data_IF_608320073357
#
_entry.id   IF_608320073357
#
_cell.length_a   1.000
_cell.length_b   1.000
_cell.length_c   1.000
_cell.angle_alpha   90.00
_cell.angle_beta   90.00
_cell.angle_gamma   90.00
#
_symmetry.space_group_name_H-M   'P 1'
#
loop_
_entity.id
_entity.type
_entity.pdbx_description
1 polymer ?
#
# COMPACT_ATOMS: atom_id res chain seq x y z
N UNK A 1 -13.92 6.73 -15.82
CA UNK A 1 -13.85 6.18 -14.81
C UNK A 1 -13.49 4.83 -14.81
N UNK A 2 -14.34 3.81 -15.00
CA UNK A 2 -14.31 2.78 -14.84
C UNK A 2 -12.81 1.91 -15.33
N UNK A 3 -12.11 1.90 -16.57
CA UNK A 3 -10.97 1.93 -16.96
C UNK A 3 -9.87 2.06 -16.00
N UNK A 4 -9.69 3.49 -15.64
CA UNK A 4 -8.45 4.00 -14.65
C UNK A 4 -8.96 3.05 -13.56
N UNK A 5 -9.48 2.57 -13.03
CA UNK A 5 -9.75 2.22 -11.74
C UNK A 5 -9.17 0.51 -12.39
N UNK A 6 -9.42 0.01 -13.18
CA UNK A 6 -9.04 -1.17 -13.61
C UNK A 6 -7.13 -1.14 -13.85
N UNK A 7 -6.83 0.10 -14.40
CA UNK A 7 -5.79 0.28 -14.74
C UNK A 7 -5.10 -0.18 -13.31
N UNK A 8 -5.46 1.00 -12.18
CA UNK A 8 -4.60 0.88 -10.75
C UNK A 8 -4.76 -0.07 -9.86
N UNK A 9 -5.49 -1.41 -10.50
CA UNK A 9 -5.32 -2.81 -10.24
C UNK A 9 -4.53 -3.58 -10.57
N UNK A 10 -3.68 -2.85 -11.56
CA UNK A 10 -2.50 -3.73 -12.36
C UNK A 10 -1.55 -3.01 -11.95
N UNK A 11 -0.91 -2.17 -10.76
CA UNK A 11 0.02 -1.27 -11.31
C UNK A 11 0.51 -1.85 -9.13
N UNK A 12 1.84 -2.81 -9.28
CA UNK A 12 2.16 -3.29 -8.49
C UNK A 12 3.41 -2.84 -7.37
N UNK A 13 3.72 -3.32 -6.54
CA UNK A 13 4.97 -2.56 -5.78
C UNK A 13 6.34 -3.21 -5.97
N UNK A 14 7.09 -3.05 -6.08
CA UNK A 14 8.40 -3.89 -6.54
C UNK A 14 9.42 -3.21 -6.24
N UNK A 15 10.36 -3.86 -5.51
CA UNK A 15 11.33 -2.66 -4.83
C UNK A 15 11.29 -1.30 -4.79
N UNK A 16 10.37 -1.01 -4.03
CA UNK A 16 9.58 -0.05 -3.76
C UNK A 16 9.48 1.26 -4.78
N UNK A 17 9.60 0.70 -6.25
CA UNK A 17 9.14 1.35 -7.43
C UNK A 17 7.69 0.93 -7.60
N UNK A 18 6.69 1.69 -8.21
CA UNK A 18 5.35 1.41 -8.97
C UNK A 18 5.57 0.95 -10.57
N UNK A 19 5.20 -0.65 -10.71
CA UNK A 19 5.43 -0.72 -11.99
C UNK A 19 3.85 -1.73 -11.97
N UNK A 20 4.36 -2.08 -13.57
CA UNK A 20 3.83 -2.93 -14.36
C UNK A 20 3.93 -4.00 -14.97
N UNK A 21 3.37 -5.10 -14.94
CA UNK A 21 3.99 -6.45 -15.55
C UNK A 21 3.38 -6.82 -17.35
N UNK A 22 4.61 -6.87 -17.48
CA UNK A 22 4.23 -7.30 -19.50
C UNK A 22 3.12 -7.54 -19.98
N UNK A 23 2.55 -8.69 -19.38
CA UNK A 23 1.70 -9.06 -19.56
C UNK A 23 0.06 -8.46 -19.60
N UNK A 24 0.27 -7.66 -18.23
CA UNK A 24 -1.01 -6.67 -17.96
C UNK A 24 -0.96 -5.20 -19.28
N UNK A 25 0.05 -5.18 -19.40
CA UNK A 25 0.49 -4.16 -20.69
C UNK A 25 0.06 -4.42 -21.64
N UNK A 26 0.83 -5.98 -21.93
CA UNK A 26 0.21 -6.09 -22.78
C UNK A 26 -1.41 -6.71 -23.66
N UNK A 27 -2.07 -7.05 -22.50
CA UNK A 27 -3.54 -6.94 -22.64
C UNK A 27 -3.98 -5.48 -22.78
N UNK A 28 -3.57 -4.36 -21.99
CA UNK A 28 -4.32 -3.36 -22.12
C UNK A 28 -3.81 -2.37 -23.57
N UNK A 29 -2.74 -3.07 -24.08
CA UNK A 29 -2.65 -2.66 -25.52
C UNK A 29 -3.12 -3.25 -26.86
N UNK A 30 -3.78 -4.04 -26.29
CA UNK A 30 -4.03 -5.52 -27.19
C UNK A 30 -3.24 -5.83 -27.94
N UNK A 31 -2.27 -6.50 -27.79
CA UNK A 31 -0.80 -7.13 -28.33
C UNK A 31 -0.34 -8.08 -27.14
N UNK A 32 0.61 -9.17 -27.93
CA UNK A 32 0.72 -10.28 -27.55
C UNK A 32 2.05 -9.78 -26.71
N UNK A 33 2.10 -10.70 -25.53
CA UNK A 33 3.08 -10.23 -24.64
C UNK A 33 5.03 -10.29 -25.30
N UNK A 34 4.60 -11.38 -26.17
CA UNK A 34 6.07 -11.65 -27.07
C UNK A 34 6.30 -10.76 -27.86
N UNK A 35 5.29 -10.09 -28.65
CA UNK A 35 5.37 -8.84 -29.58
C UNK A 35 5.66 -7.14 -28.93
N UNK A 36 5.29 -7.39 -27.64
CA UNK A 36 5.82 -6.05 -26.69
C UNK A 36 7.20 -6.10 -26.03
N UNK A 37 7.43 -7.66 -25.86
CA UNK A 37 8.80 -7.79 -25.43
C UNK A 37 9.59 -7.70 -26.48
N UNK A 38 9.51 -8.27 -27.78
CA UNK A 38 10.25 -7.86 -29.04
C UNK A 38 10.38 -6.63 -29.04
N UNK A 39 9.31 -5.72 -29.49
CA UNK A 39 9.25 -3.93 -29.67
C UNK A 39 10.26 -3.66 -28.58
N UNK A 40 10.27 -4.05 -27.19
CA UNK A 40 11.00 -3.13 -26.14
C UNK A 40 12.49 -4.13 -26.58
N UNK A 41 13.20 -5.14 -26.75
CA UNK A 41 14.42 -5.81 -27.22
C UNK A 41 14.66 -4.56 -28.67
N UNK A 42 14.51 -4.61 -29.98
CA UNK A 42 14.37 -3.95 -30.33
C UNK A 42 15.13 -2.43 -30.47
N UNK A 43 14.39 -1.89 -29.03
CA UNK A 43 14.36 -0.63 -28.56
C UNK A 43 15.31 -0.29 -27.41
N UNK A 44 16.20 -1.31 -27.05
CA UNK A 44 16.22 -1.16 -25.73
C UNK A 44 17.26 -0.08 -25.10
N UNK A 45 18.15 0.90 -26.46
CA UNK A 45 18.42 1.75 -25.95
C UNK A 45 17.74 2.88 -25.13
N UNK A 46 16.07 2.99 -25.59
CA UNK A 46 14.83 3.43 -24.77
C UNK A 46 14.94 3.05 -23.63
N UNK A 47 15.32 1.84 -22.64
CA UNK A 47 14.86 1.27 -21.72
C UNK A 47 16.01 1.04 -20.89
N UNK A 48 16.52 2.16 -20.19
CA UNK A 48 17.76 1.79 -19.02
C UNK A 48 17.17 1.22 -18.11
N UNK A 49 17.98 0.59 -16.80
CA UNK A 49 17.74 -0.32 -15.29
C UNK A 49 16.32 0.02 -14.84
N UNK A 50 16.26 1.53 -14.45
CA UNK A 50 15.62 2.40 -13.79
C UNK A 50 13.39 2.43 -14.53
N UNK A 51 13.53 1.99 -15.73
CA UNK A 51 12.39 2.28 -17.08
C UNK A 51 12.29 0.70 -17.08
N UNK A 52 12.81 -0.39 -16.83
CA UNK A 52 12.58 -1.51 -16.55
C UNK A 52 13.25 -2.42 -16.18
N UNK A 53 12.93 -3.47 -15.18
CA UNK A 53 13.62 -4.99 -15.22
C UNK A 53 13.09 -5.88 -15.39
N UNK A 54 14.06 -7.11 -15.21
CA UNK A 54 13.19 -8.20 -15.30
C UNK A 54 13.10 -8.92 -13.81
N UNK A 55 11.79 -9.72 -13.75
CA UNK A 55 11.80 -9.93 -12.08
C UNK A 55 12.89 -11.11 -11.79
N UNK A 56 13.28 -11.37 -10.51
CA UNK A 56 13.96 -12.89 -10.00
C UNK A 56 12.63 -13.30 -9.84
N UNK A 57 13.47 -14.77 -9.51
CA UNK A 57 12.46 -16.19 -9.46
C UNK A 57 11.57 -16.07 -7.81
N UNK A 58 12.32 -15.62 -7.20
CA UNK A 58 11.69 -15.06 -5.88
C UNK A 58 10.62 -14.17 -6.01
N UNK A 59 11.12 -12.78 -5.90
CA UNK A 59 9.66 -11.93 -6.42
C UNK A 59 8.22 -12.23 -7.25
N UNK A 60 8.57 -12.90 -8.04
CA UNK A 60 7.68 -13.96 -8.72
C UNK A 60 6.92 -14.62 -7.58
N UNK A 61 7.59 -15.47 -7.61
CA UNK A 61 6.73 -16.21 -5.87
C UNK A 61 5.73 -15.81 -5.21
N UNK A 62 6.92 -14.42 -4.96
CA UNK A 62 6.31 -13.37 -3.50
C UNK A 62 4.94 -12.82 -4.11
N UNK A 63 5.24 -12.29 -5.37
CA UNK A 63 3.89 -11.54 -6.04
C UNK A 63 2.67 -12.74 -6.35
N UNK A 64 3.10 -14.07 -6.54
CA UNK A 64 2.24 -15.21 -6.65
C UNK A 64 1.44 -15.54 -5.82
N UNK A 65 2.06 -15.51 -4.85
CA UNK A 65 1.61 -16.04 -3.27
C UNK A 65 0.37 -14.55 -2.91
N UNK A 66 0.90 -13.53 -3.01
CA UNK A 66 -0.07 -12.13 -2.86
C UNK A 66 -1.23 -12.32 -3.85
N UNK A 67 -1.36 -12.54 -5.03
CA UNK A 67 -2.61 -12.26 -6.23
C UNK A 67 -3.42 -13.45 -5.93
N UNK A 68 -3.03 -14.70 -5.64
CA UNK A 68 -4.15 -15.58 -5.68
C UNK A 68 -3.45 -16.93 -4.81
N UNK A 69 -4.21 -17.57 -4.25
CA UNK A 69 -4.12 -18.65 -3.54
C UNK A 69 -4.05 -20.00 -4.41
N UNK A 70 -3.10 -19.96 -5.20
CA UNK A 70 -3.21 -21.40 -6.22
C UNK A 70 -1.95 -22.66 -6.54
N UNK A 71 -2.65 -23.50 -6.47
CA UNK A 71 -1.73 -24.60 -5.69
C UNK A 71 -0.04 -24.98 -6.77
N UNK A 72 0.86 -24.77 -6.35
CA UNK A 72 1.96 -25.00 -6.91
C UNK A 72 1.38 -26.40 -7.81
N UNK A 73 1.35 -26.31 -9.41
CA UNK A 73 1.66 -27.47 -10.36
C UNK A 73 2.89 -27.62 -11.28
N UNK A 74 4.06 -28.50 -10.18
CA UNK A 74 5.20 -29.05 -10.97
C UNK A 74 4.96 -29.21 -12.77
N UNK A 75 4.96 -28.81 -13.52
CA UNK A 75 5.19 -29.06 -14.75
C UNK A 75 5.84 -27.32 -16.04
N UNK A 76 6.83 -27.76 -16.02
CA UNK A 76 7.28 -26.70 -16.83
C UNK A 76 7.14 -26.71 -18.66
N UNK A 77 5.94 -26.77 -19.32
CA UNK A 77 5.87 -26.81 -20.98
C UNK A 77 5.82 -25.78 -21.52
N UNK A 78 7.08 -25.47 -22.20
CA UNK A 78 7.37 -24.44 -23.37
C UNK A 78 5.68 -23.71 -24.32
N UNK A 79 5.16 -24.69 -24.41
CA UNK A 79 3.55 -24.19 -24.63
C UNK A 79 2.62 -22.97 -24.04
N UNK A 80 2.89 -22.82 -22.83
CA UNK A 80 1.78 -21.96 -21.74
C UNK A 80 2.17 -20.99 -22.12
N UNK A 81 3.21 -20.56 -22.65
CA UNK A 81 3.32 -18.87 -23.20
C UNK A 81 2.59 -18.37 -23.91
N UNK A 82 1.43 -19.01 -24.63
CA UNK A 82 0.54 -18.51 -25.36
C UNK A 82 -1.10 -18.08 -25.04
N UNK A 83 -1.34 -17.86 -23.80
CA UNK A 83 -2.72 -17.99 -23.37
C UNK A 83 -2.35 -16.52 -22.69
N UNK A 84 -3.30 -15.41 -22.71
CA UNK A 84 -3.73 -13.89 -22.68
C UNK A 84 -4.20 -13.98 -21.29
N UNK A 85 -4.03 -15.12 -20.83
CA UNK A 85 -4.77 -15.04 -19.22
C UNK A 85 -3.76 -15.25 -18.30
N UNK A 86 -3.31 -15.07 -17.18
CA UNK A 86 -2.20 -15.36 -16.25
C UNK A 86 -1.56 -16.70 -16.20
N UNK A 87 -0.05 -16.27 -17.16
CA UNK A 87 0.73 -17.55 -17.26
C UNK A 87 1.48 -18.23 -15.46
N UNK A 88 0.61 -19.29 -15.43
CA UNK A 88 0.62 -19.56 -13.85
C UNK A 88 1.53 -20.56 -13.82
N UNK A 89 2.95 -20.48 -14.44
CA UNK A 89 4.12 -21.43 -14.48
C UNK A 89 4.86 -21.11 -15.56
N UNK A 90 5.31 -19.23 -15.15
CA UNK A 90 6.74 -18.89 -15.46
C UNK A 90 7.82 -19.37 -14.90
N UNK A 91 9.20 -20.17 -15.44
CA UNK A 91 9.85 -20.92 -15.06
C UNK A 91 11.27 -19.93 -15.51
N UNK A 92 12.47 -19.85 -14.61
CA UNK A 92 13.60 -19.56 -15.10
C UNK A 92 13.77 -18.25 -16.11
N UNK A 93 13.40 -18.97 -17.31
CA UNK A 93 14.12 -18.01 -18.87
C UNK A 93 12.87 -17.25 -18.94
N UNK A 94 11.48 -17.24 -18.45
CA UNK A 94 10.32 -16.36 -19.13
C UNK A 94 10.46 -15.72 -17.54
N UNK A 95 10.59 -15.35 -16.82
CA UNK A 95 9.94 -13.82 -15.89
C UNK A 95 10.05 -12.83 -16.61
N UNK A 96 8.50 -12.31 -16.21
CA UNK A 96 7.84 -10.89 -16.56
C UNK A 96 8.76 -10.37 -16.51
N UNK A 97 9.27 -8.80 -17.68
CA UNK A 97 9.79 -7.41 -17.39
C UNK A 97 8.62 -7.02 -16.39
N UNK A 98 8.91 -6.20 -15.66
CA UNK A 98 8.43 -5.16 -15.11
C UNK A 98 9.05 -3.70 -15.42
N UNK A 99 7.59 -2.93 -15.49
CA UNK A 99 7.87 -1.57 -16.45
C UNK A 99 7.91 -0.55 -15.40
N UNK A 100 8.63 0.75 -15.12
CA UNK A 100 8.02 1.46 -14.43
C UNK A 100 7.29 2.71 -15.01
N UNK A 101 6.45 3.91 -14.51
CA UNK A 101 5.74 4.85 -15.00
C UNK A 101 6.75 5.33 -16.08
N UNK A 102 8.13 5.20 -15.91
CA UNK A 102 8.91 5.74 -17.39
C UNK A 102 9.26 4.66 -18.45
N UNK A 103 9.28 3.73 -17.69
CA UNK A 103 9.20 3.11 -19.10
C UNK A 103 7.76 2.33 -19.31
N UNK A 104 7.02 2.57 -19.09
CA UNK A 104 5.72 2.65 -19.68
C UNK A 104 5.25 3.73 -20.84
N UNK A 105 5.84 5.22 -20.48
CA UNK A 105 6.10 5.93 -21.41
C UNK A 105 6.87 5.98 -22.36
N UNK A 106 7.51 5.31 -22.25
CA UNK A 106 8.77 4.84 -23.52
C UNK A 106 7.93 3.97 -24.32
N UNK A 107 7.30 3.19 -24.24
CA UNK A 107 6.09 2.24 -24.87
C UNK A 107 5.16 2.54 -25.79
N UNK A 108 4.72 4.49 -25.66
CA UNK A 108 3.96 5.05 -26.54
C UNK A 108 5.27 5.48 -27.87
N UNK A 109 6.42 5.70 -27.85
CA UNK A 109 7.42 5.76 -28.93
C UNK A 109 7.54 4.53 -29.64
N UNK A 110 7.18 3.15 -29.19
CA UNK A 110 7.49 1.76 -29.55
C UNK A 110 6.05 1.18 -30.63
N UNK A 111 5.16 1.29 -29.47
CA UNK A 111 3.48 1.29 -30.18
C UNK A 111 3.01 2.44 -30.47
N UNK A 112 2.67 2.49 -32.01
CA UNK A 112 1.77 3.08 -32.61
C UNK A 112 0.63 3.27 -33.35
N UNK A 113 0.02 2.39 -32.72
CA UNK A 113 -1.30 2.06 -33.07
C UNK A 113 -2.19 3.42 -32.18
N UNK A 114 -2.83 3.49 -32.54
CA UNK A 114 -3.90 4.62 -31.91
C UNK A 114 -4.69 3.93 -30.64
N UNK A 115 -5.02 3.06 -30.81
CA UNK A 115 -5.48 2.20 -29.42
C UNK A 115 -4.57 2.09 -28.52
N UNK A 116 -2.78 1.92 -29.09
CA UNK A 116 -1.95 1.71 -27.70
C UNK A 116 -1.41 3.75 -27.26
N UNK A 117 -1.67 4.25 -28.20
CA UNK A 117 -1.64 5.94 -28.08
C UNK A 117 -2.55 5.99 -26.97
N UNK A 118 -3.53 6.09 -27.25
CA UNK A 118 -4.64 6.18 -25.77
C UNK A 118 -5.06 5.59 -25.03
N UNK A 119 -4.10 3.71 -25.10
CA UNK A 119 -4.39 3.47 -23.20
C UNK A 119 -2.94 3.89 -22.65
N UNK A 120 -1.49 4.15 -23.14
CA UNK A 120 -0.62 4.99 -23.02
C UNK A 120 -1.06 6.12 -21.94
N UNK A 121 -2.15 6.84 -22.54
CA UNK A 121 -2.50 8.42 -22.24
C UNK A 121 -3.32 8.13 -20.72
N UNK A 122 -4.08 6.85 -21.43
CA UNK A 122 -5.08 5.64 -19.84
C UNK A 122 -4.08 5.96 -18.57
N UNK A 123 -2.84 4.75 -18.96
CA UNK A 123 -1.88 4.11 -18.03
C UNK A 123 -1.66 5.39 -17.31
N UNK A 124 -0.66 6.44 -18.04
CA UNK A 124 0.06 7.48 -17.40
C UNK A 124 -0.64 8.73 -16.24
N UNK A 125 -2.14 8.53 -16.82
CA UNK A 125 -3.05 9.37 -16.06
C UNK A 125 -3.37 8.18 -14.30
N UNK A 126 -3.48 6.99 -14.90
CA UNK A 126 -3.60 6.36 -13.31
C UNK A 126 -2.07 6.15 -12.45
N UNK A 127 -1.12 6.29 -13.35
CA UNK A 127 0.51 6.68 -12.30
C UNK A 127 -0.08 7.59 -11.62
N UNK A 128 -0.27 8.85 -12.05
CA UNK A 128 -0.47 9.88 -11.64
C UNK A 128 -1.73 10.15 -10.70
N UNK A 129 -2.72 9.64 -10.77
CA UNK A 129 -3.55 9.48 -9.54
C UNK A 129 -3.28 8.86 -8.70
N UNK A 130 -2.85 7.37 -8.56
CA UNK A 130 -1.75 6.84 -7.78
C UNK A 130 -0.88 7.63 -6.66
N UNK A 131 -0.27 8.13 -7.47
CA UNK A 131 0.44 9.30 -6.90
C UNK A 131 -0.01 10.67 -5.90
N UNK A 132 -0.71 11.10 -6.30
CA UNK A 132 -1.72 12.07 -6.04
C UNK A 132 -2.75 11.74 -4.76
N UNK A 133 -2.85 10.17 -4.36
CA UNK A 133 -3.63 9.31 -3.49
C UNK A 133 -2.53 9.27 -2.55
N UNK A 134 -1.77 9.20 -2.57
CA UNK A 134 -0.27 8.62 -1.96
C UNK A 134 0.25 9.99 -1.11
N UNK A 135 0.30 11.17 -1.74
CA UNK A 135 0.71 12.07 -1.46
C UNK A 135 -0.21 13.33 -0.20
N UNK A 136 -1.73 12.33 -0.54
CA UNK A 136 -2.54 12.70 0.18
C UNK A 136 -3.20 12.16 1.27
N UNK A 137 -2.70 10.58 1.79
CA UNK A 137 -2.24 9.61 2.78
C UNK A 137 -1.45 10.17 3.61
N UNK A 138 -0.36 10.63 3.13
CA UNK A 138 0.65 11.31 4.21
C UNK A 138 -0.08 12.16 5.15
N UNK A 139 -0.49 13.40 3.99
CA UNK A 139 -1.14 14.24 5.44
C UNK A 139 -2.41 13.76 6.57
N UNK A 140 -2.65 12.34 5.91
CA UNK A 140 -3.78 11.65 6.46
C UNK A 140 -3.12 11.49 7.97
N UNK A 141 -2.13 10.43 8.14
CA UNK A 141 -1.17 10.41 8.14
C UNK A 141 -0.46 11.32 9.69
N UNK A 142 -0.43 12.02 9.34
CA UNK A 142 -0.02 13.23 10.26
C UNK A 142 -1.07 13.60 11.02
N UNK A 143 -2.08 13.81 10.52
CA UNK A 143 -3.58 13.99 11.10
C UNK A 143 -3.18 12.84 12.09
N UNK A 144 -3.36 11.60 12.25
CA UNK A 144 -3.95 10.46 13.13
C UNK A 144 -2.67 10.51 13.99
N UNK A 145 -1.17 11.06 13.86
CA UNK A 145 -0.40 10.83 14.73
C UNK A 145 -0.33 12.41 16.32
N UNK A 146 -1.18 13.78 14.83
CA UNK A 146 -1.47 14.87 16.35
C UNK A 146 -2.41 14.28 16.86
N UNK A 147 -3.78 13.40 16.48
CA UNK A 147 -4.88 13.12 17.68
C UNK A 147 -4.17 12.30 18.63
N UNK A 148 -3.21 11.27 17.93
CA UNK A 148 -2.91 10.43 19.14
C UNK A 148 -1.83 11.18 20.50
N UNK A 149 -1.09 11.95 19.89
CA UNK A 149 -0.68 13.29 20.74
C UNK A 149 -1.02 13.55 21.50
N UNK A 150 -2.07 14.26 21.07
CA UNK A 150 -3.16 14.96 22.20
C UNK A 150 -3.95 14.31 22.61
N UNK A 151 -4.37 12.63 22.37
CA UNK A 151 -5.26 11.91 23.48
C UNK A 151 -4.37 11.33 24.34
N UNK A 152 -3.43 11.14 23.74
CA UNK A 152 -2.19 10.93 25.42
C UNK A 152 -2.44 11.86 26.30
N UNK A 153 -2.00 13.41 26.48
CA UNK A 153 -2.26 14.20 26.82
C UNK A 153 -3.27 14.39 27.67
N UNK A 154 -4.17 13.93 27.03
CA UNK A 154 -5.64 14.07 27.99
C UNK A 154 -5.45 13.03 28.66
N UNK A 155 -5.29 12.03 28.38
CA UNK A 155 -4.93 11.19 29.53
C UNK A 155 -4.17 11.15 30.74
N UNK A 156 -3.05 12.24 30.56
CA UNK A 156 -2.13 12.35 31.86
C UNK A 156 -2.81 13.36 32.50
N UNK A 157 -3.81 14.10 31.88
CA UNK A 157 -4.34 15.41 32.71
C UNK A 157 -5.52 14.63 33.27
N UNK A 158 -6.06 13.38 32.74
CA UNK A 158 -7.30 12.62 33.53
C UNK A 158 -7.23 11.80 34.64
N UNK A 159 -5.59 11.46 34.27
CA UNK A 159 -5.17 10.94 35.80
C UNK A 159 -4.83 11.78 36.74
N UNK A 160 -4.54 12.99 36.54
CA UNK A 160 -4.13 14.14 37.53
C UNK A 160 -5.17 14.36 38.52
N UNK A 161 -6.56 14.46 37.53
CA UNK A 161 -8.12 14.90 37.65
C UNK A 161 -8.48 14.17 38.69
N UNK A 162 -7.98 12.63 38.33
CA UNK A 162 -8.34 11.65 39.28
C UNK A 162 -7.99 11.59 40.95
N UNK A 163 -6.61 11.65 40.71
CA UNK A 163 -5.40 11.69 41.95
C UNK A 163 -5.72 13.08 43.03
N UNK A 164 -6.32 13.95 42.34
CA UNK A 164 -7.25 14.99 43.15
C UNK A 164 -8.27 14.77 43.75
N UNK A 165 -9.13 14.34 42.84
CA UNK A 165 -10.86 14.13 43.50
C UNK A 165 -10.21 13.14 44.36
N UNK A 166 -9.80 11.82 44.49
CA UNK A 166 -9.16 10.91 45.22
C UNK A 166 -8.54 11.44 46.97
N UNK A 167 -7.47 12.28 46.33
CA UNK A 167 -6.89 13.33 47.63
C UNK A 167 -8.20 14.26 48.19
N UNK A 168 -9.37 14.78 47.60
CA UNK A 168 -10.52 15.50 47.57
C UNK A 168 -11.50 14.36 48.96
N UNK A 169 -11.77 13.47 47.99
CA UNK A 169 -12.08 12.92 48.97
C UNK A 169 -12.05 11.82 50.48
N UNK A 170 -10.81 12.28 50.23
CA UNK A 170 -10.37 11.23 50.98
C UNK A 170 -10.16 12.68 52.59
N UNK A 171 -9.33 13.96 51.88
CA UNK A 171 -9.86 14.88 53.27
C UNK A 171 -11.05 14.76 53.60
N UNK A 172 -12.28 14.76 52.55
CA UNK A 172 -13.46 14.87 53.09
C UNK A 172 -14.05 14.03 54.11
N UNK A 173 -13.27 12.15 53.49
CA UNK A 173 -13.57 11.60 55.02
C UNK A 173 -13.00 11.51 56.28
N UNK A 174 -11.86 11.88 56.45
CA UNK A 174 -11.07 13.15 57.40
C UNK A 174 -11.71 13.81 58.25
N UNK A 175 -12.27 14.53 57.88
CA UNK A 175 -13.27 15.80 58.31
C UNK A 175 -14.39 15.00 59.20
N UNK A 176 -15.12 14.39 58.31
CA UNK A 176 -15.92 13.40 58.77
C UNK A 176 -15.71 13.12 60.10
N UNK A 177 -15.04 11.94 59.97
CA UNK A 177 -14.13 11.35 61.14
C UNK A 177 -13.50 12.53 62.42
N UNK A 178 -13.30 13.48 61.58
CA UNK A 178 -12.83 14.38 63.33
C UNK A 178 -14.04 14.71 63.62
N UNK A 179 -15.39 15.14 62.96
CA UNK A 179 -16.63 15.68 63.76
C UNK A 179 -16.95 14.90 64.20
N UNK A 180 -16.67 13.17 63.86
CA UNK A 180 -18.16 12.27 64.72
C UNK A 180 -17.24 11.48 65.63
N UNK A 181 -16.18 12.14 65.98
CA UNK A 181 -15.38 11.54 67.15
C UNK A 181 -15.59 11.90 68.71
N UNK A 182 -15.33 11.21 69.32
CA UNK A 182 -16.22 11.58 71.11
C UNK A 182 -15.21 12.28 71.66
N UNK A 183 -15.69 13.46 72.54
CA UNK A 183 -15.40 14.50 72.45
C UNK A 183 -15.12 14.09 74.37
N UNK A 184 -13.54 14.15 74.40
CA UNK A 184 -12.71 13.39 75.30
C UNK A 184 -13.00 15.00 76.15
N UNK A 185 -14.24 14.98 77.34
CA UNK A 185 -13.70 16.23 78.25
C UNK A 185 -14.87 15.81 79.37
N UNK A 186 -14.89 16.53 80.50
CA UNK A 186 -15.32 16.73 81.49
C UNK A 186 -17.43 16.79 81.34
N UNK A 187 -17.32 15.74 81.33
CA UNK A 187 -19.64 16.02 81.34
C UNK A 187 -19.87 15.76 82.33
N UNK A 188 -20.19 17.20 82.72
CA UNK A 188 -21.64 17.67 83.91
C UNK A 188 -22.69 16.93 83.62
N UNK A 189 -22.75 15.86 84.53
CA UNK A 189 -24.23 15.11 84.78
C UNK A 189 -25.15 15.94 85.47
N UNK A 190 -25.98 16.49 84.82
CA UNK A 190 -27.73 16.55 85.72
C UNK A 190 -27.98 15.30 86.06
#
# INVERSE_FOLDING_TARGET
MQIIKSIQNRIYEIRGERVMLDFDLAVLYEVETRVLNQAVKRNIKRFPDDFMFQLTSIEWQNMLSQIATVPQVTNPSSQFVMMANMPQNRTGKYLPYAFTEQGVAMLSGVLKSDKAINMNIAIMRAFVDVRKVLLKQNSINEQLTEIKERIGEHDVQLNELYDAMENLIDEKIAQLKWKDRERIGFKLKE
#
